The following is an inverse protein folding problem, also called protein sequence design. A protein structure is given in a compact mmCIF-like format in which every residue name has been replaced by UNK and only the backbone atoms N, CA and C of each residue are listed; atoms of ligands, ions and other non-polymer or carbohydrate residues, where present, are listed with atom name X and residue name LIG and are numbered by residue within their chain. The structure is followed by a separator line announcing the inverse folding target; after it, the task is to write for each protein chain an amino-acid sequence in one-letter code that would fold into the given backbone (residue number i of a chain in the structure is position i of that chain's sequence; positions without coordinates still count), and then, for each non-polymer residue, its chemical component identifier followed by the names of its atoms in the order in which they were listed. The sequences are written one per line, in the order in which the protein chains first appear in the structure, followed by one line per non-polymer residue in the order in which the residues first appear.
data_IF_092146336002
#
_entry.id   IF_092146336002
#
_cell.length_a   1.000
_cell.length_b   1.000
_cell.length_c   1.000
_cell.angle_alpha   90.00
_cell.angle_beta   90.00
_cell.angle_gamma   90.00
#
_symmetry.space_group_name_H-M   'P 1'
#
loop_
_entity.id
_entity.type
_entity.pdbx_description
1 polymer ?
#
# COMPACT_ATOMS: atom_id res chain seq x y z
N UNK A 1 -36.61 19.67 5.10
CA UNK A 1 -35.95 21.00 4.58
C UNK A 1 -36.37 21.54 6.61
N UNK A 2 -35.88 22.92 6.87
CA UNK A 2 -33.92 23.45 5.92
C UNK A 2 -33.10 22.65 6.93
N UNK A 3 -31.95 23.00 7.23
CA UNK A 3 -31.11 23.59 6.13
C UNK A 3 -29.56 23.32 6.62
N UNK A 4 -28.59 22.61 5.42
CA UNK A 4 -27.44 22.39 5.72
C UNK A 4 -26.41 24.07 5.57
N UNK A 5 -26.04 24.23 6.73
CA UNK A 5 -25.19 25.63 6.51
C UNK A 5 -23.48 25.07 5.98
N UNK A 6 -23.46 25.60 4.95
CA UNK A 6 -21.93 26.04 3.94
C UNK A 6 -21.93 27.18 4.61
N UNK A 7 -20.61 26.63 5.52
CA UNK A 7 -19.74 28.05 5.64
C UNK A 7 -18.29 27.97 5.32
N UNK A 8 -18.14 28.88 4.33
CA UNK A 8 -17.23 29.33 3.82
C UNK A 8 -16.63 30.26 4.12
N UNK A 9 -15.68 30.95 4.71
CA UNK A 9 -15.02 32.62 4.79
C UNK A 9 -13.61 32.26 5.02
N UNK A 10 -12.47 32.46 4.95
CA UNK A 10 -10.82 32.83 5.57
C UNK A 10 -11.17 34.31 6.30
N UNK A 11 -10.34 33.68 7.71
CA UNK A 11 -9.77 35.14 8.16
C UNK A 11 -8.20 34.65 8.46
N UNK A 12 -7.59 35.97 7.97
CA UNK A 12 -6.55 36.19 8.42
C UNK A 12 -6.09 36.05 9.74
N UNK A 13 -4.63 35.40 9.73
CA UNK A 13 -4.45 35.45 11.16
C UNK A 13 -2.63 35.46 11.14
N UNK A 14 -2.01 36.79 10.93
CA UNK A 14 -0.65 36.49 10.64
C UNK A 14 -0.04 36.21 11.92
N UNK A 15 1.02 35.17 11.94
CA UNK A 15 1.73 34.91 13.08
C UNK A 15 3.23 34.47 12.60
N UNK A 16 4.08 35.63 12.47
CA UNK A 16 5.25 35.60 12.40
C UNK A 16 6.44 34.89 13.74
N UNK A 17 6.87 34.01 14.22
CA UNK A 17 7.57 33.94 14.96
C UNK A 17 8.40 32.07 15.00
N UNK A 18 9.73 32.27 14.70
CA UNK A 18 10.73 31.34 14.18
C UNK A 18 11.12 30.70 15.58
N UNK A 19 11.62 29.74 15.22
CA UNK A 19 12.11 28.09 16.36
C UNK A 19 12.33 26.50 15.51
N UNK A 20 13.62 26.96 15.09
CA UNK A 20 14.44 25.58 14.80
C UNK A 20 14.23 24.77 15.27
N UNK A 21 14.25 22.99 15.64
CA UNK A 21 14.24 21.70 15.81
C UNK A 21 13.50 20.72 15.83
N UNK A 22 13.71 20.02 14.86
CA UNK A 22 13.11 18.20 14.86
C UNK A 22 12.27 17.84 14.19
N UNK A 23 12.86 17.21 12.95
CA UNK A 23 12.57 16.77 12.18
C UNK A 23 11.87 15.43 12.77
N UNK A 24 10.76 14.95 12.45
CA UNK A 24 10.21 13.50 12.10
C UNK A 24 10.84 13.09 10.87
N UNK A 25 11.51 12.64 10.33
CA UNK A 25 11.55 11.43 9.32
C UNK A 25 10.61 10.28 9.10
N UNK A 26 9.84 9.95 8.47
CA UNK A 26 8.80 9.13 8.40
C UNK A 26 7.58 8.44 7.95
N UNK A 27 7.94 9.08 6.24
CA UNK A 27 6.55 8.63 5.05
C UNK A 27 6.26 7.66 5.23
N UNK A 28 5.15 6.97 5.99
CA UNK A 28 4.19 5.59 5.48
C UNK A 28 3.32 6.15 5.23
N UNK A 29 3.22 5.62 3.59
CA UNK A 29 1.93 5.59 2.48
C UNK A 29 1.53 4.67 2.43
N UNK A 30 0.88 3.83 3.02
CA UNK A 30 -0.01 2.74 3.19
C UNK A 30 -1.20 2.79 1.98
N UNK A 31 -0.89 3.24 0.91
CA UNK A 31 -2.15 3.94 0.01
C UNK A 31 -3.33 2.49 -0.25
N UNK A 32 -4.25 2.69 0.49
CA UNK A 32 -6.02 2.59 -0.34
C UNK A 32 -5.89 3.78 -0.93
N UNK A 33 -5.96 3.65 -2.36
CA UNK A 33 -6.96 4.93 -3.61
C UNK A 33 -7.53 4.30 -4.02
N UNK A 34 -8.49 5.04 -4.28
CA UNK A 34 -9.81 4.41 -5.00
C UNK A 34 -9.96 5.81 -5.92
N UNK A 35 -9.95 5.03 -7.08
CA UNK A 35 -9.87 5.98 -8.13
C UNK A 35 -10.87 6.28 -9.06
N UNK A 36 -11.42 7.17 -10.36
CA UNK A 36 -12.18 6.68 -11.40
C UNK A 36 -11.38 5.67 -12.04
N UNK A 37 -11.92 5.59 -13.60
CA UNK A 37 -11.51 4.32 -14.18
C UNK A 37 -10.13 4.83 -14.87
N UNK A 38 -9.08 4.29 -15.24
CA UNK A 38 -7.77 4.26 -15.65
C UNK A 38 -8.09 3.70 -17.44
N UNK A 39 -7.60 4.96 -18.13
CA UNK A 39 -8.02 4.49 -19.41
C UNK A 39 -6.13 3.92 -19.60
N UNK A 40 -5.29 4.04 -18.97
CA UNK A 40 -4.19 3.39 -19.18
C UNK A 40 -3.39 2.50 -17.55
N UNK A 41 -2.55 1.77 -17.50
CA UNK A 41 -2.09 1.38 -16.47
C UNK A 41 -1.32 2.48 -15.44
N UNK A 42 -1.30 1.85 -14.37
CA UNK A 42 -1.02 3.10 -13.22
C UNK A 42 0.23 2.88 -13.42
N UNK A 43 1.17 4.26 -13.49
CA UNK A 43 2.60 4.36 -13.32
C UNK A 43 3.36 3.64 -11.88
N UNK A 44 4.41 3.11 -12.97
CA UNK A 44 5.41 2.12 -11.69
C UNK A 44 6.03 2.94 -10.17
N UNK A 45 5.66 2.18 -9.70
CA UNK A 45 5.89 2.03 -7.99
C UNK A 45 7.22 3.44 -7.50
N UNK A 46 6.59 4.20 -7.01
CA UNK A 46 7.54 5.00 -6.16
C UNK A 46 7.48 6.55 -6.61
N UNK A 47 6.50 6.99 -7.85
CA UNK A 47 6.30 8.37 -7.94
C UNK A 47 4.77 8.79 -6.80
N UNK A 48 4.96 10.08 -6.31
CA UNK A 48 4.00 10.88 -5.85
C UNK A 48 2.76 10.65 -7.16
N UNK A 49 1.75 10.62 -6.40
CA UNK A 49 0.14 11.01 -7.12
C UNK A 49 0.32 12.45 -7.64
N UNK A 50 0.99 13.00 -8.41
CA UNK A 50 1.50 14.07 -9.00
C UNK A 50 0.71 14.27 -10.84
N UNK A 51 0.54 13.11 -11.24
CA UNK A 51 -0.79 13.22 -12.17
C UNK A 51 -1.71 13.14 -12.35
N UNK A 52 -2.96 12.91 -10.69
CA UNK A 52 -4.09 12.22 -10.79
C UNK A 52 -5.00 14.00 -10.30
N UNK A 53 -4.57 14.86 -10.86
CA UNK A 53 -4.66 16.58 -10.64
C UNK A 53 -5.17 17.11 -12.11
N UNK A 54 -5.33 16.72 -13.31
CA UNK A 54 -5.24 17.20 -14.18
C UNK A 54 -6.61 17.65 -15.11
N UNK A 55 -7.19 15.83 -15.19
CA UNK A 55 -8.57 15.27 -16.00
C UNK A 55 -10.47 15.15 -15.03
N UNK A 56 -10.08 15.99 -13.78
CA UNK A 56 -11.30 15.92 -13.53
C UNK A 56 -11.92 14.41 -12.56
N UNK A 57 -10.30 13.64 -12.52
CA UNK A 57 -10.57 12.25 -11.73
C UNK A 57 -10.70 12.51 -10.11
N UNK A 58 -11.79 12.24 -9.71
CA UNK A 58 -11.61 12.32 -8.23
C UNK A 58 -11.18 11.04 -7.75
N UNK A 59 -10.24 11.40 -6.40
CA UNK A 59 -9.25 10.43 -5.77
C UNK A 59 -9.84 10.53 -4.46
N UNK A 60 -10.27 9.14 -3.83
CA UNK A 60 -10.32 9.29 -2.46
C UNK A 60 -9.33 8.18 -1.97
N UNK A 61 -8.29 8.57 -0.67
CA UNK A 61 -7.52 7.99 -0.07
C UNK A 61 -7.77 7.89 1.30
N UNK A 62 -7.73 6.97 1.84
CA UNK A 62 -8.34 6.31 2.94
C UNK A 62 -7.36 5.53 3.71
N UNK A 63 -7.16 5.70 5.09
CA UNK A 63 -6.46 5.10 5.94
C UNK A 63 -6.76 5.37 7.73
N UNK A 64 -6.52 4.27 8.22
CA UNK A 64 -7.02 4.34 9.75
C UNK A 64 -6.29 5.36 10.75
N UNK A 65 -5.40 5.41 10.38
CA UNK A 65 -3.71 6.14 11.12
C UNK A 65 -3.92 7.41 11.15
N UNK A 66 -3.09 7.99 11.68
CA UNK A 66 -2.72 9.62 11.74
C UNK A 66 -2.04 9.60 10.46
N UNK A 67 -1.53 8.97 9.83
CA UNK A 67 -0.79 9.04 8.40
C UNK A 67 -1.34 9.75 7.86
N UNK A 68 -2.67 10.30 7.88
CA UNK A 68 -3.55 10.88 6.74
C UNK A 68 -3.74 12.20 6.89
N UNK A 69 -3.08 12.94 8.03
CA UNK A 69 -2.29 14.14 8.28
C UNK A 69 -0.95 14.26 6.96
N UNK A 70 0.19 13.07 6.95
CA UNK A 70 0.82 13.79 5.92
C UNK A 70 0.17 13.57 4.76
N UNK A 71 -0.75 12.72 4.64
CA UNK A 71 -0.90 12.72 3.23
C UNK A 71 -1.80 13.85 2.64
N UNK A 72 -2.60 14.40 3.81
CA UNK A 72 -3.46 15.59 3.30
C UNK A 72 -2.29 16.55 3.47
N UNK A 73 -0.87 16.92 3.85
CA UNK A 73 -0.10 17.94 3.24
C UNK A 73 0.24 17.66 2.23
N UNK A 74 0.66 16.88 1.62
CA UNK A 74 1.43 16.15 0.42
C UNK A 74 0.21 16.56 -0.96
N UNK A 75 -1.07 16.13 -0.75
CA UNK A 75 -2.14 15.56 -1.53
C UNK A 75 -3.21 16.73 -1.45
N UNK A 76 -3.79 17.38 -0.49
CA UNK A 76 -4.93 18.46 -0.26
C UNK A 76 -5.06 18.99 -0.84
N UNK A 77 -4.23 20.16 -1.46
CA UNK A 77 -4.24 21.29 -2.44
C UNK A 77 -4.62 20.63 -3.84
N UNK A 78 -4.64 19.58 -4.26
CA UNK A 78 -5.19 19.19 -5.42
C UNK A 78 -6.83 18.91 -5.40
N UNK A 79 -7.73 20.25 -6.28
CA UNK A 79 -8.96 19.99 -5.82
C UNK A 79 -9.99 18.60 -6.15
N UNK A 80 -9.27 17.45 -7.12
CA UNK A 80 -9.83 16.53 -6.87
C UNK A 80 -9.66 14.80 -5.98
N UNK A 81 -8.19 15.36 -5.40
CA UNK A 81 -7.82 14.44 -3.87
C UNK A 81 -8.39 14.87 -3.03
N UNK A 82 -9.21 13.53 -2.19
CA UNK A 82 -9.61 13.91 -0.64
C UNK A 82 -8.76 12.93 0.06
N UNK A 83 -8.52 12.63 1.48
CA UNK A 83 -7.97 11.97 2.48
C UNK A 83 -8.47 12.12 3.55
N UNK A 84 -9.06 10.93 4.06
CA UNK A 84 -10.24 10.28 4.81
C UNK A 84 -9.46 9.51 5.89
N UNK A 85 -9.96 9.75 7.23
CA UNK A 85 -9.38 8.59 8.09
C UNK A 85 -10.91 7.92 8.48
N UNK A 86 -10.47 6.19 7.65
CA UNK A 86 -11.36 5.36 7.93
C UNK A 86 -10.50 4.48 7.93
N UNK A 87 -11.98 3.11 8.91
CA UNK A 87 -11.32 1.93 9.09
C UNK A 87 -11.84 1.08 7.19
N UNK A 88 -10.92 0.83 6.58
CA UNK A 88 -11.32 -0.41 5.63
C UNK A 88 -12.24 -1.25 5.59
N UNK A 89 -12.64 -2.34 6.92
CA UNK A 89 -13.52 -3.32 7.46
C UNK A 89 -14.82 -2.28 7.07
N UNK A 90 -15.28 -0.97 7.61
CA UNK A 90 -16.34 -0.21 7.74
C UNK A 90 -15.84 0.84 6.92
N UNK A 91 -15.80 0.94 5.66
CA UNK A 91 -15.63 2.60 4.93
C UNK A 91 -16.74 3.32 4.80
N UNK A 92 -16.57 4.73 4.96
CA UNK A 92 -17.31 5.56 4.87
C UNK A 92 -17.93 5.93 3.90
N UNK A 93 -18.27 4.83 2.92
CA UNK A 93 -19.04 5.02 1.34
C UNK A 93 -20.47 5.13 1.21
N UNK A 94 -21.06 5.93 0.82
CA UNK A 94 -22.48 5.75 0.63
C UNK A 94 -22.47 5.07 -0.65
N UNK A 95 -23.64 4.03 -0.91
CA UNK A 95 -23.72 3.31 -1.58
C UNK A 95 -25.54 4.00 -2.33
N UNK A 96 -25.16 4.15 -3.83
CA UNK A 96 -26.34 4.98 -4.47
C UNK A 96 -27.19 3.78 -4.89
N UNK A 97 -28.20 3.72 -4.55
CA UNK A 97 -29.51 2.59 -5.03
C UNK A 97 -28.82 1.03 -5.19
N UNK A 98 -27.88 0.90 -4.20
CA UNK A 98 -27.32 -0.46 -3.73
C UNK A 98 -26.55 -0.85 -3.90
N UNK A 99 -25.62 0.21 -5.16
CA UNK A 99 -24.42 0.05 -5.62
C UNK A 99 -23.23 0.98 -4.84
N UNK A 100 -22.02 0.03 -5.17
CA UNK A 100 -20.90 1.35 -5.16
C UNK A 100 -20.52 2.01 -5.45
N UNK A 101 -19.67 3.60 -5.03
CA UNK A 101 -19.44 4.63 -5.96
C UNK A 101 -18.30 4.55 -6.72
N UNK A 102 -17.51 3.17 -6.68
CA UNK A 102 -15.96 3.82 -7.40
C UNK A 102 -15.58 2.70 -8.65
N UNK A 103 -15.07 3.25 -9.44
CA UNK A 103 -15.11 2.51 -10.78
C UNK A 103 -13.88 1.24 -10.29
N UNK A 104 -12.82 2.44 -9.42
CA UNK A 104 -11.28 1.60 -9.41
C UNK A 104 -10.58 1.58 -8.31
N UNK A 105 -10.54 0.56 -7.83
CA UNK A 105 -10.16 0.62 -6.06
C UNK A 105 -8.69 -0.11 -6.31
N UNK A 106 -7.28 0.00 -5.54
CA UNK A 106 -6.53 -0.17 -5.31
C UNK A 106 -6.11 -0.34 -4.24
N UNK A 107 -5.14 -1.32 -3.35
CA UNK A 107 -5.16 -1.93 -2.12
C UNK A 107 -3.72 -2.16 -2.18
N UNK A 108 -2.62 -1.73 -2.05
CA UNK A 108 -1.00 -1.54 -2.01
C UNK A 108 -0.49 -2.05 -0.60
N UNK A 109 -0.29 -3.33 -0.14
CA UNK A 109 0.06 -3.61 0.90
C UNK A 109 -0.40 -3.63 2.45
N UNK A 110 -1.21 -3.52 2.54
CA UNK A 110 -2.25 -3.16 2.91
C UNK A 110 -3.56 -4.31 3.87
N UNK A 111 -3.70 -5.18 2.70
CA UNK A 111 -4.77 -5.94 3.23
C UNK A 111 -3.84 -7.07 4.30
N UNK A 112 -3.21 -7.61 3.89
CA UNK A 112 -2.27 -8.75 4.43
C UNK A 112 -2.21 -8.05 6.08
N UNK A 113 -1.83 -6.99 6.22
CA UNK A 113 -2.00 -6.49 7.81
C UNK A 113 -2.89 -6.40 8.81
N UNK A 114 -4.02 -6.75 8.06
CA UNK A 114 -5.81 -6.82 8.80
C UNK A 114 -5.99 -8.37 9.66
N UNK A 115 -6.48 -8.16 10.83
CA UNK A 115 -6.93 -9.12 11.56
C UNK A 115 -7.64 -10.28 10.67
N UNK A 116 -8.39 -9.51 9.38
CA UNK A 116 -8.96 -10.78 8.75
C UNK A 116 -8.73 -9.87 7.44
N UNK A 117 -7.70 -10.22 6.45
CA UNK A 117 -7.90 -9.66 5.41
C UNK A 117 -8.22 -9.67 4.05
N UNK A 118 -9.09 -11.05 4.29
CA UNK A 118 -10.46 -11.33 2.98
C UNK A 118 -11.51 -10.41 3.64
N UNK A 119 -11.91 -10.00 4.81
CA UNK A 119 -13.05 -9.00 5.04
C UNK A 119 -12.62 -7.96 4.69
N UNK A 120 -11.77 -7.70 4.86
CA UNK A 120 -10.99 -6.23 4.10
C UNK A 120 -11.00 -6.52 2.70
N UNK A 121 -10.22 -7.26 1.96
CA UNK A 121 -10.74 -7.43 0.49
C UNK A 121 -12.25 -7.36 0.24
N UNK A 122 -13.13 -8.20 0.57
CA UNK A 122 -14.57 -8.19 0.51
C UNK A 122 -15.17 -6.33 0.81
N UNK A 123 -14.82 -5.91 1.89
CA UNK A 123 -15.26 -4.69 2.44
C UNK A 123 -15.08 -3.60 1.14
N UNK A 124 -13.78 -3.95 0.69
CA UNK A 124 -13.25 -2.62 -0.73
C UNK A 124 -13.95 -3.24 -1.91
N UNK A 125 -14.40 -4.64 -2.11
CA UNK A 125 -14.90 -4.87 -3.53
C UNK A 125 -16.54 -4.54 -3.38
N UNK A 126 -16.75 -4.13 -2.14
CA UNK A 126 -18.66 -3.75 -2.19
C UNK A 126 -18.64 -2.11 -2.37
N UNK A 127 -17.54 -1.34 -2.26
CA UNK A 127 -17.40 -0.09 -3.06
C UNK A 127 -17.29 0.03 -4.53
N UNK A 128 -17.56 -1.01 -5.09
CA UNK A 128 -17.10 -0.73 -6.40
C UNK A 128 -18.44 -0.54 -6.84
N UNK A 129 -18.39 -0.09 -8.03
CA UNK A 129 -19.85 -0.02 -8.61
C UNK A 129 -19.97 -1.66 -9.54
N UNK A 130 -21.13 -1.32 -10.27
CA UNK A 130 -21.01 -2.55 -11.25
C UNK A 130 -19.76 -2.47 -12.44
N UNK A 131 -19.39 -3.21 -12.99
CA UNK A 131 -18.26 -2.64 -13.98
C UNK A 131 -17.19 -2.86 -13.22
N UNK A 132 -16.54 -1.89 -12.00
CA UNK A 132 -15.90 -1.75 -11.43
C UNK A 132 -14.82 -2.61 -11.09
N UNK A 133 -13.21 -2.31 -11.20
CA UNK A 133 -12.17 -3.11 -10.78
C UNK A 133 -11.84 -2.99 -9.57
N UNK A 134 -11.17 -3.79 -8.92
CA UNK A 134 -9.70 -3.69 -8.08
C UNK A 134 -8.98 -4.34 -8.59
N UNK A 135 -7.72 -3.96 -7.84
CA UNK A 135 -6.22 -4.18 -7.69
C UNK A 135 -5.62 -4.45 -6.51
N UNK A 136 -5.28 -5.75 -5.84
CA UNK A 136 -4.47 -5.69 -4.77
C UNK A 136 -2.86 -6.25 -4.88
N UNK A 137 -2.10 -5.93 -3.82
CA UNK A 137 -1.21 -6.26 -3.80
C UNK A 137 -0.53 -6.40 -2.33
N UNK A 138 -0.60 -8.07 -2.08
CA UNK A 138 -0.20 -8.80 -0.69
C UNK A 138 0.87 -9.20 -0.72
N UNK A 139 1.71 -9.41 0.73
CA UNK A 139 2.86 -10.37 0.95
C UNK A 139 2.44 -12.22 0.29
N UNK A 140 2.97 -12.94 -0.47
CA UNK A 140 3.17 -13.92 -0.77
C UNK A 140 3.71 -15.07 0.39
N UNK A 141 3.51 -16.00 0.44
CA UNK A 141 3.55 -16.90 1.12
C UNK A 141 4.96 -18.03 0.62
N UNK A 142 5.36 -18.00 -0.71
CA UNK A 142 6.15 -18.55 -1.65
C UNK A 142 7.28 -17.75 -1.56
N UNK A 143 8.19 -18.31 -1.84
CA UNK A 143 9.85 -18.17 -2.20
C UNK A 143 10.19 -16.93 -0.67
N UNK A 144 9.68 -17.12 0.14
CA UNK A 144 9.97 -16.18 1.46
C UNK A 144 10.04 -17.12 2.62
N UNK A 145 10.61 -18.54 2.73
CA UNK A 145 11.28 -18.98 3.41
C UNK A 145 11.79 -18.63 4.68
N UNK A 146 12.96 -17.61 3.83
CA UNK A 146 13.75 -17.20 4.84
C UNK A 146 12.81 -16.05 6.22
N UNK A 147 11.79 -15.39 5.69
CA UNK A 147 11.11 -14.52 6.31
C UNK A 147 10.03 -15.91 7.30
N UNK A 148 9.65 -16.46 6.93
CA UNK A 148 8.32 -17.61 7.85
C UNK A 148 9.67 -18.44 8.87
N UNK A 149 10.75 -18.95 8.19
CA UNK A 149 11.54 -19.17 9.26
C UNK A 149 12.34 -18.72 10.19
N UNK A 150 13.04 -17.40 10.13
CA UNK A 150 13.60 -16.74 10.72
C UNK A 150 13.38 -15.53 11.10
N UNK A 151 12.86 -14.10 10.55
CA UNK A 151 12.30 -13.57 10.74
C UNK A 151 11.21 -13.11 11.17
N UNK A 152 9.84 -13.77 11.26
CA UNK A 152 8.79 -13.92 11.59
C UNK A 152 9.02 -14.04 12.92
N UNK A 153 9.79 -15.57 13.38
CA UNK A 153 9.70 -16.03 14.57
C UNK A 153 11.01 -14.96 15.46
N UNK A 154 11.43 -14.49 15.16
CA UNK A 154 12.44 -13.09 15.76
C UNK A 154 11.45 -12.17 15.91
N UNK A 155 10.99 -11.79 14.74
CA UNK A 155 9.87 -10.43 15.07
C UNK A 155 8.76 -10.44 16.49
N UNK A 156 8.42 -11.75 16.41
CA UNK A 156 7.45 -12.07 17.13
C UNK A 156 7.55 -12.15 18.53
N UNK A 157 8.70 -13.12 18.85
CA UNK A 157 9.32 -12.99 20.27
C UNK A 157 9.79 -12.04 20.96
N UNK A 158 10.67 -10.84 19.79
CA UNK A 158 11.83 -10.40 20.53
C UNK A 158 11.54 -8.94 19.59
N UNK A 159 12.10 -8.32 18.18
CA UNK A 159 11.73 -7.25 17.87
C UNK A 159 10.49 -6.15 17.87
N UNK A 160 9.09 -7.20 17.63
CA UNK A 160 7.77 -6.20 18.26
C UNK A 160 7.82 -5.67 19.33
N UNK A 161 7.82 -6.05 20.60
CA UNK A 161 8.11 -5.45 21.52
C UNK A 161 8.92 -4.54 22.03
N UNK A 162 9.99 -4.58 21.44
CA UNK A 162 10.93 -3.32 21.87
C UNK A 162 10.57 -1.71 21.33
N UNK A 163 10.95 -0.70 21.98
CA UNK A 163 10.60 0.89 21.46
C UNK A 163 10.81 1.32 20.31
N UNK A 164 10.80 2.09 19.78
CA UNK A 164 11.46 2.68 18.32
C UNK A 164 12.24 3.13 18.14
N UNK A 165 13.03 3.43 19.48
CA UNK A 165 14.38 4.07 19.12
C UNK A 165 15.39 2.88 18.74
N UNK A 166 15.24 1.59 19.99
CA UNK A 166 16.02 0.74 19.68
C UNK A 166 15.90 0.02 18.43
N UNK A 167 14.70 0.01 18.09
CA UNK A 167 14.29 -1.04 16.38
C UNK A 167 15.30 0.04 15.16
N UNK A 168 15.19 1.31 15.78
CA UNK A 168 16.58 1.90 14.50
C UNK A 168 17.55 1.51 14.70
N UNK A 169 17.81 1.26 16.08
CA UNK A 169 19.61 0.73 15.83
C UNK A 169 19.96 -0.23 15.54
N UNK A 170 18.60 -1.34 15.72
CA UNK A 170 18.78 -2.81 14.98
C UNK A 170 18.93 -2.45 13.74
N UNK A 171 17.71 -1.76 12.97
CA UNK A 171 17.71 -1.54 11.57
C UNK A 171 18.96 -1.19 10.93
N UNK A 172 19.03 -0.39 11.26
CA UNK A 172 20.29 0.00 10.56
C UNK A 172 21.99 -0.52 10.63
N UNK A 173 22.05 -1.59 11.01
CA UNK A 173 22.89 -2.65 10.73
C UNK A 173 22.97 -3.33 10.02
N UNK A 174 21.34 -4.23 10.00
CA UNK A 174 20.95 -4.80 9.03
C UNK A 174 20.65 -4.61 7.55
N UNK A 175 20.44 -3.03 7.72
CA UNK A 175 20.37 -2.32 6.45
C UNK A 175 21.45 -2.00 5.97
N UNK A 176 22.95 -1.59 6.47
CA UNK A 176 23.68 -1.47 6.09
C UNK A 176 24.18 -3.07 5.64
N UNK A 177 24.46 -4.19 6.17
CA UNK A 177 24.67 -5.71 5.62
C UNK A 177 23.13 -5.72 4.40
N UNK A 178 22.45 -5.61 4.12
CA UNK A 178 21.47 -5.41 3.09
C UNK A 178 21.84 -5.08 2.08
N UNK A 179 22.38 -3.21 2.17
CA UNK A 179 22.58 -2.25 1.05
C UNK A 179 23.95 -2.78 0.66
N UNK A 180 24.91 -3.36 1.28
CA UNK A 180 26.09 -3.62 0.88
C UNK A 180 25.88 -5.08 0.26
N UNK A 181 25.15 -5.97 0.21
CA UNK A 181 25.36 -7.63 -0.39
C UNK A 181 24.12 -6.92 -1.85
N UNK A 182 23.36 -6.05 -1.88
CA UNK A 182 22.42 -5.72 -2.96
C UNK A 182 23.28 -4.95 -3.87
N UNK A 183 23.81 -4.16 -3.32
CA UNK A 183 25.12 -3.26 -4.18
C UNK A 183 26.65 -3.83 -4.59
N UNK A 184 26.96 -4.75 -3.77
CA UNK A 184 28.49 -5.18 -3.95
C UNK A 184 28.29 -6.70 -4.92
N UNK A 185 26.75 -7.45 -4.88
CA UNK A 185 26.53 -8.55 -5.28
C UNK A 185 25.62 -8.40 -6.43
N UNK A 186 24.33 -8.49 -5.72
CA UNK A 186 23.14 -8.66 -6.80
C UNK A 186 23.19 -7.21 -7.98
N UNK A 187 23.89 -5.97 -7.84
CA UNK A 187 23.87 -5.08 -8.93
C UNK A 187 24.74 -5.93 -10.35
N UNK A 188 26.18 -6.03 -9.66
CA UNK A 188 26.74 -5.98 -10.81
C UNK A 188 26.65 -7.39 -11.30
N UNK A 189 25.88 -8.26 -11.12
CA UNK A 189 25.64 -9.46 -11.29
C UNK A 189 24.34 -9.28 -12.48
N UNK A 190 23.73 -8.14 -12.47
CA UNK A 190 22.43 -7.68 -13.10
C UNK A 190 22.52 -8.16 -14.76
N UNK A 191 21.91 -9.26 -15.31
CA UNK A 191 21.76 -9.26 -16.64
C UNK A 191 22.75 -11.06 -16.87
N UNK A 192 23.38 -11.49 -16.00
CA UNK A 192 24.05 -12.69 -15.89
C UNK A 192 23.05 -13.92 -15.48
N UNK A 193 23.36 -15.10 -15.92
CA UNK A 193 22.94 -15.85 -15.94
C UNK A 193 23.35 -16.50 -14.43
N UNK A 194 24.26 -16.38 -13.71
CA UNK A 194 24.59 -16.68 -12.21
C UNK A 194 23.64 -15.71 -11.45
N UNK A 195 22.95 -14.95 -11.64
CA UNK A 195 22.03 -14.22 -10.62
C UNK A 195 20.69 -15.03 -10.01
N UNK A 196 20.30 -15.80 -11.71
CA UNK A 196 19.30 -16.93 -10.96
C UNK A 196 19.08 -17.58 -10.06
N UNK A 197 20.20 -18.38 -9.65
CA UNK A 197 21.22 -19.24 -9.08
C UNK A 197 21.35 -18.18 -7.51
N UNK A 198 20.82 -17.06 -7.33
CA UNK A 198 21.08 -16.84 -5.96
C UNK A 198 19.79 -16.67 -5.13
N UNK A 199 19.91 -17.02 -4.08
CA UNK A 199 18.58 -16.52 -3.38
C UNK A 199 17.53 -15.64 -3.19
N UNK A 200 16.74 -15.55 -3.59
CA UNK A 200 15.72 -14.24 -3.36
C UNK A 200 15.77 -13.30 -4.52
N UNK A 201 16.38 -13.66 -5.81
CA UNK A 201 17.06 -13.39 -6.76
C UNK A 201 16.22 -11.79 -7.35
N UNK A 202 14.67 -12.31 -7.60
CA UNK A 202 14.23 -11.38 -8.38
C UNK A 202 13.99 -10.10 -7.29
N UNK A 203 13.41 -10.61 -5.69
CA UNK A 203 13.08 -9.56 -4.90
C UNK A 203 14.66 -8.45 -4.32
N UNK A 204 15.58 -8.96 -4.62
CA UNK A 204 16.93 -8.43 -4.03
C UNK A 204 17.44 -7.29 -5.03
N UNK A 205 17.33 -8.10 -6.41
CA UNK A 205 17.80 -7.43 -8.04
C UNK A 205 17.09 -6.28 -7.71
N UNK A 206 15.21 -6.25 -7.65
CA UNK A 206 14.52 -4.89 -7.20
C UNK A 206 14.95 -3.88 -6.23
N UNK A 207 15.52 -3.98 -5.56
CA UNK A 207 16.62 -3.20 -4.84
C UNK A 207 17.92 -2.58 -5.00
N UNK A 208 18.25 -2.96 -6.41
CA UNK A 208 19.40 -2.34 -6.49
C UNK A 208 19.57 -1.11 -6.60
N UNK A 209 18.39 -0.17 -7.38
CA UNK A 209 18.10 1.11 -7.81
C UNK A 209 17.81 1.61 -6.49
N UNK A 210 17.55 1.49 -5.20
CA UNK A 210 17.09 1.76 -4.18
C UNK A 210 18.50 2.59 -3.66
N UNK A 211 18.47 3.96 -3.07
CA UNK A 211 19.15 4.80 -1.81
C UNK A 211 19.28 3.52 -0.90
N UNK A 212 20.66 4.28 -0.13
CA UNK A 212 20.01 3.61 0.95
C UNK A 212 18.93 3.67 2.02
N UNK A 213 18.72 5.20 1.90
CA UNK A 213 17.10 5.47 2.99
C UNK A 213 16.14 4.29 2.67
N UNK A 214 15.83 4.11 1.23
CA UNK A 214 15.04 3.45 1.02
C UNK A 214 14.77 1.92 0.94
N UNK A 215 16.40 1.57 1.18
CA UNK A 215 16.88 0.09 1.98
C UNK A 215 16.02 -0.09 3.30
N UNK A 216 17.17 1.03 4.10
CA UNK A 216 16.65 0.88 5.19
C UNK A 216 15.64 1.38 5.80
N UNK A 217 14.26 2.00 5.18
CA UNK A 217 12.60 1.78 5.70
C UNK A 217 12.44 0.40 5.19
N UNK A 218 12.76 -0.35 4.11
CA UNK A 218 12.00 -1.75 4.18
C UNK A 218 12.38 -2.57 5.47
N UNK A 219 13.82 -2.43 5.27
CA UNK A 219 14.47 -3.38 6.56
C UNK A 219 13.71 -2.79 8.02
N UNK A 220 13.67 -1.38 8.47
CA UNK A 220 12.61 -0.80 9.35
C UNK A 220 11.36 -1.91 9.53
N UNK A 221 10.60 -1.59 8.06
CA UNK A 221 9.35 -2.05 7.82
C UNK A 221 8.62 -2.97 8.31
N UNK A 222 9.90 -3.72 7.95
CA UNK A 222 9.79 -5.81 8.38
C UNK A 222 10.37 -5.97 9.83
N UNK A 223 10.85 -5.29 10.80
CA UNK A 223 10.85 -5.12 12.32
C UNK A 223 9.96 -4.87 12.98
N UNK A 224 8.93 -3.49 12.31
CA UNK A 224 8.33 -2.95 13.06
C UNK A 224 6.35 -3.66 12.66
N UNK A 225 6.02 -4.50 11.72
CA UNK A 225 4.83 -4.38 11.35
C UNK A 225 4.32 -5.26 12.77
N UNK A 226 3.47 -5.63 13.04
CA UNK A 226 2.96 -6.32 14.42
C UNK A 226 2.63 -7.46 14.11
N UNK A 227 1.41 -7.47 12.99
CA UNK A 227 1.29 -8.79 12.04
C UNK A 227 1.38 -8.62 10.66
N UNK A 228 1.81 -9.82 9.84
CA UNK A 228 1.69 -9.82 8.40
C UNK A 228 1.33 -11.09 8.29
N UNK A 229 0.42 -11.47 7.55
CA UNK A 229 0.02 -12.40 7.24
C UNK A 229 0.37 -12.69 5.45
N UNK A 230 1.15 -14.08 5.01
CA UNK A 230 1.62 -13.91 4.03
C UNK A 230 1.04 -15.24 3.07
N UNK A 231 0.08 -14.60 2.44
CA UNK A 231 -0.72 -15.28 1.54
C UNK A 231 -0.47 -16.54 0.42
N UNK A 232 -0.82 -17.57 0.25
CA UNK A 232 -0.78 -18.16 -0.96
C UNK A 232 -1.61 -18.05 -1.90
N UNK A 233 -0.97 -18.08 -2.95
CA UNK A 233 -1.44 -17.74 -4.02
C UNK A 233 -3.00 -18.28 -4.37
N UNK A 234 -3.34 -19.60 -4.36
CA UNK A 234 -4.93 -19.81 -4.27
C UNK A 234 -5.61 -19.80 -3.39
N UNK A 235 -5.10 -19.00 -2.03
CA UNK A 235 -5.96 -18.36 -0.99
C UNK A 235 -6.81 -17.12 -1.87
N UNK A 236 -5.52 -16.27 -2.02
CA UNK A 236 -5.81 -14.64 -2.51
C UNK A 236 -6.42 -14.79 -4.19
N UNK A 237 -6.26 -16.10 -4.93
CA UNK A 237 -7.14 -15.68 -5.90
C UNK A 237 -8.40 -16.47 -5.55
N UNK A 238 -9.18 -17.41 -4.38
CA UNK A 238 -10.13 -17.82 -3.93
C UNK A 238 -10.82 -16.65 -3.36
N UNK A 239 -9.92 -15.26 -2.87
CA UNK A 239 -11.09 -13.98 -2.72
C UNK A 239 -11.83 -13.62 -3.63
N UNK A 240 -11.10 -13.29 -4.65
CA UNK A 240 -11.96 -12.77 -6.31
C UNK A 240 -12.87 -13.90 -6.76
N UNK A 241 -12.72 -14.97 -6.44
CA UNK A 241 -13.86 -15.59 -6.79
C UNK A 241 -15.17 -15.61 -6.23
N UNK A 242 -14.55 -15.82 -4.82
CA UNK A 242 -16.08 -15.76 -3.56
C UNK A 242 -16.61 -14.64 -3.72
N UNK A 243 -15.81 -13.57 -3.81
CA UNK A 243 -16.57 -12.15 -4.16
C UNK A 243 -17.28 -11.74 -5.79
N UNK A 244 -17.18 -13.40 -6.18
CA UNK A 244 -17.80 -13.02 -8.15
C UNK A 244 -17.20 -11.87 -8.88
N UNK A 245 -15.81 -11.95 -8.92
CA UNK A 245 -14.92 -11.16 -9.58
C UNK A 245 -14.69 -11.61 -11.00
N UNK A 246 -15.21 -11.01 -12.09
CA UNK A 246 -14.43 -12.13 -13.51
C UNK A 246 -12.98 -10.93 -13.52
N UNK A 247 -12.36 -11.47 -15.16
CA UNK A 247 -11.34 -11.19 -15.32
C UNK A 247 -10.17 -11.31 -14.54
N UNK A 248 -10.13 -12.20 -13.72
CA UNK A 248 -8.99 -12.55 -13.27
C UNK A 248 -7.88 -12.92 -12.78
N UNK A 249 -6.87 -11.53 -12.59
CA UNK A 249 -5.49 -11.98 -12.90
C UNK A 249 -4.46 -11.89 -11.89
N UNK A 250 -3.48 -12.93 -11.75
CA UNK A 250 -2.49 -12.90 -11.09
C UNK A 250 -1.27 -12.67 -11.43
N UNK A 251 -0.22 -12.23 -10.74
CA UNK A 251 0.98 -12.01 -10.93
C UNK A 251 1.96 -11.70 -10.32
N UNK A 252 3.38 -12.03 -10.60
CA UNK A 252 4.07 -12.03 -8.97
C UNK A 252 4.45 -10.78 -9.01
N UNK A 253 5.15 -10.35 -7.69
CA UNK A 253 5.57 -9.17 -7.48
C UNK A 253 6.66 -9.75 -7.00
N UNK A 254 7.97 -9.42 -7.62
CA UNK A 254 9.11 -9.76 -7.42
C UNK A 254 9.50 -11.40 -6.73
N UNK A 255 8.59 -12.60 -7.04
CA UNK A 255 8.51 -13.55 -6.63
C UNK A 255 8.11 -13.52 -5.46
N UNK A 256 8.40 -12.68 -4.40
CA UNK A 256 7.97 -13.18 -3.44
C UNK A 256 6.57 -12.45 -2.68
N UNK A 257 6.06 -11.73 -3.57
CA UNK A 257 4.23 -11.20 -3.38
C UNK A 257 3.55 -11.37 -4.27
N UNK A 258 2.28 -11.42 -4.10
CA UNK A 258 0.77 -11.36 -5.04
C UNK A 258 0.56 -10.54 -5.89
N UNK A 259 0.04 -9.78 -6.79
CA UNK A 259 -0.38 -9.01 -7.54
C UNK A 259 -1.99 -9.82 -7.48
N UNK A 260 -2.82 -8.78 -7.38
CA UNK A 260 -4.53 -9.66 -8.07
C UNK A 260 -4.89 -8.83 -8.66
N UNK A 261 -5.82 -8.61 -9.88
CA UNK A 261 -6.86 -7.62 -10.49
C UNK A 261 -8.11 -8.76 -10.49
N UNK A 262 -8.90 -7.79 -10.46
CA UNK A 262 -10.55 -8.37 -11.03
C UNK A 262 -11.47 -7.18 -11.09
N UNK A 263 -12.55 -7.62 -11.67
CA UNK A 263 -13.76 -6.84 -12.25
C UNK A 263 -14.98 -7.09 -11.66
N UNK A 264 -15.64 -6.59 -10.89
CA UNK A 264 -17.02 -6.40 -10.28
C UNK A 264 -17.80 -6.51 -11.80
N UNK A 265 -18.62 -7.55 -12.11
CA UNK A 265 -19.61 -7.97 -12.97
C UNK A 265 -20.57 -6.42 -13.62
N UNK A 266 -20.18 -6.32 -14.87
CA UNK A 266 -21.66 -5.46 -15.31
C UNK A 266 -23.02 -5.48 -14.59
N UNK A 267 -24.09 -4.70 -14.39
CA UNK A 267 -25.08 -5.09 -14.18
C UNK A 267 -25.85 -5.46 -15.35
N UNK A 268 -26.82 -6.40 -15.63
CA UNK A 268 -27.42 -6.86 -16.55
C UNK A 268 -27.84 -5.71 -17.38
N UNK A 269 -28.10 -5.40 -18.14
CA UNK A 269 -28.85 -4.31 -18.92
C UNK A 269 -30.08 -4.98 -19.25
N UNK A 270 -31.16 -4.73 -18.18
CA UNK A 270 -32.38 -5.49 -18.57
C UNK A 270 -33.29 -4.44 -19.22
#
# INVERSE_FOLDING_TARGET
MPGLRVGARAHHGTIRGRGDHGRPAGLRLKRASVSGPPRRAPPALGRPLAGAGEDGERVRLADLSAAVETAFRNIGRLPNAHVIQADILAPPFARAAGKGAFDFIYSIGVLHHLPDPEAGFRSLVRCLRPGGTFFGWVYGYENNALVHRVIDPVRRRVTSRLPPPLLRTIAYPMAVVMHALVKGVYRPLQGRAALQRLPAHAYLSSLTDFNFRQNYNIVFDHLVAPTAFYLKREEFEGWFQRAGLEAVELSWRNQNSWRGRGRLPAAAVR
#
